data_IF_350713964413
#
_entry.id   IF_350713964413
#
_cell.length_a   1.000
_cell.length_b   1.000
_cell.length_c   1.000
_cell.angle_alpha   90.00
_cell.angle_beta   90.00
_cell.angle_gamma   90.00
#
_symmetry.space_group_name_H-M   'P 1'
#
loop_
_entity.id
_entity.type
_entity.pdbx_description
1 polymer ?
#
# COMPACT_ATOMS: atom_id res chain seq x y z
N UNK A 1 4.94 -18.48 10.65
CA UNK A 1 4.14 -18.08 11.67
C UNK A 1 3.23 -16.92 11.32
N UNK A 2 2.11 -16.88 11.31
CA UNK A 2 1.53 -14.96 11.18
C UNK A 2 1.57 -14.34 12.66
N UNK A 3 1.91 -12.83 12.31
CA UNK A 3 1.77 -12.19 13.74
C UNK A 3 0.29 -12.15 14.15
N UNK A 4 0.23 -11.80 15.55
CA UNK A 4 -1.19 -12.08 16.06
C UNK A 4 -1.86 -10.70 15.40
N UNK A 5 -3.16 -11.31 15.11
CA UNK A 5 -4.15 -10.18 13.92
C UNK A 5 -3.56 -9.86 12.58
N UNK A 6 -2.35 -10.56 12.26
CA UNK A 6 -2.22 -10.29 10.70
C UNK A 6 -2.53 -11.77 9.68
N UNK A 7 -3.50 -11.38 8.80
CA UNK A 7 -3.79 -12.66 7.56
C UNK A 7 -2.37 -12.69 6.85
N UNK A 8 -1.54 -12.48 7.45
CA UNK A 8 -0.46 -13.32 6.51
C UNK A 8 0.80 -13.86 7.09
N UNK A 9 1.00 -14.98 6.62
CA UNK A 9 2.37 -15.93 7.07
C UNK A 9 3.43 -15.11 6.95
N UNK A 10 4.21 -15.84 7.58
CA UNK A 10 5.93 -15.37 7.26
C UNK A 10 6.48 -15.27 5.88
N UNK A 11 6.09 -16.11 5.33
CA UNK A 11 7.34 -15.97 3.90
C UNK A 11 6.21 -14.86 3.24
N UNK A 12 4.53 -14.71 3.20
CA UNK A 12 3.96 -14.06 2.23
C UNK A 12 4.34 -12.09 3.28
N UNK A 13 4.43 -12.13 4.23
CA UNK A 13 4.79 -10.81 5.04
C UNK A 13 6.60 -10.55 4.38
N UNK A 14 7.29 -11.12 4.08
CA UNK A 14 8.67 -10.92 3.71
C UNK A 14 8.44 -10.51 2.04
N UNK A 15 7.57 -11.31 1.35
CA UNK A 15 7.15 -10.95 -0.04
C UNK A 15 6.62 -9.41 -0.51
N UNK A 16 5.86 -9.23 0.74
CA UNK A 16 4.80 -7.84 0.86
C UNK A 16 6.03 -6.92 1.11
N UNK A 17 6.80 -7.35 2.10
CA UNK A 17 7.52 -6.15 2.77
C UNK A 17 9.03 -5.80 1.75
N UNK A 18 9.45 -6.64 0.78
CA UNK A 18 10.42 -6.85 0.23
C UNK A 18 9.93 -6.33 -1.32
N UNK A 19 9.04 -5.94 -1.86
CA UNK A 19 8.57 -5.70 -3.12
C UNK A 19 8.50 -3.89 -3.19
N UNK A 20 8.90 -3.40 -4.15
CA UNK A 20 9.22 -2.04 -4.34
C UNK A 20 7.87 -1.28 -5.20
N UNK A 21 7.19 -2.10 -5.69
CA UNK A 21 6.09 -1.78 -6.38
C UNK A 21 4.72 -2.90 -6.03
N UNK A 22 3.70 -1.94 -6.06
CA UNK A 22 2.17 -2.84 -6.04
C UNK A 22 1.07 -1.86 -6.66
N UNK A 23 0.30 -2.59 -6.94
CA UNK A 23 -0.83 -1.89 -7.63
C UNK A 23 -2.12 -1.75 -6.45
N UNK A 24 -2.47 -1.12 -6.36
CA UNK A 24 -3.51 0.19 -5.93
C UNK A 24 -4.90 0.22 -6.47
N UNK A 25 -5.67 -0.92 -6.08
CA UNK A 25 -7.21 -0.51 -6.89
C UNK A 25 -8.44 -0.20 -5.95
N UNK A 26 -8.59 1.33 -6.73
CA UNK A 26 -9.97 2.04 -5.74
C UNK A 26 -11.22 1.81 -6.55
N UNK A 27 -12.22 2.74 -6.46
CA UNK A 27 -13.65 2.91 -6.95
C UNK A 27 -14.39 3.89 -7.13
N UNK A 28 -14.65 4.47 -8.48
CA UNK A 28 -14.82 5.87 -8.42
C UNK A 28 -16.44 5.64 -7.43
N UNK A 29 -17.15 7.15 -7.60
CA UNK A 29 -18.53 6.79 -7.08
C UNK A 29 -19.19 6.20 -8.12
N UNK A 30 -19.07 5.97 -8.82
CA UNK A 30 -20.25 5.30 -10.09
C UNK A 30 -19.86 3.69 -10.49
N UNK A 31 -18.82 3.16 -9.71
CA UNK A 31 -18.54 1.50 -9.54
C UNK A 31 -17.08 1.53 -10.70
N UNK A 32 -17.13 2.58 -11.61
CA UNK A 32 -15.85 2.29 -12.07
C UNK A 32 -14.48 2.06 -11.29
N UNK A 33 -13.81 1.11 -11.71
CA UNK A 33 -12.41 0.53 -11.29
C UNK A 33 -11.30 1.58 -11.87
N UNK A 34 -10.76 1.70 -10.68
CA UNK A 34 -9.32 2.33 -10.95
C UNK A 34 -8.03 1.48 -10.51
N UNK A 35 -6.91 1.52 -10.97
CA UNK A 35 -5.79 0.72 -10.65
C UNK A 35 -4.42 1.69 -11.24
N UNK A 36 -3.93 2.04 -10.44
CA UNK A 36 -2.59 2.74 -10.32
C UNK A 36 -1.25 1.95 -9.98
N UNK A 37 -0.13 2.15 -9.81
CA UNK A 37 0.78 1.76 -9.20
C UNK A 37 0.73 2.52 -8.00
N UNK A 38 1.52 1.88 -7.01
CA UNK A 38 2.23 2.43 -5.20
C UNK A 38 3.80 1.83 -4.67
N UNK A 39 4.31 3.18 -4.00
CA UNK A 39 5.35 2.44 -3.75
C UNK A 39 5.48 2.24 -2.07
N UNK A 40 4.90 1.20 -1.62
CA UNK A 40 4.02 1.01 -0.31
C UNK A 40 5.29 0.95 0.68
N UNK A 41 5.30 0.83 2.18
CA UNK A 41 5.70 0.19 2.91
C UNK A 41 5.01 -0.43 3.71
N UNK A 42 5.02 -1.96 4.03
CA UNK A 42 5.18 -2.52 5.35
C UNK A 42 4.90 -2.37 6.57
N UNK A 43 3.97 -1.74 7.59
CA UNK A 43 4.29 -1.53 8.64
C UNK A 43 3.67 -2.54 9.48
N UNK A 44 4.08 -3.90 10.55
CA UNK A 44 3.23 -4.74 11.35
C UNK A 44 1.97 -4.96 10.26
N UNK A 45 0.49 -4.21 10.85
CA UNK A 45 -0.64 -5.17 10.21
C UNK A 45 -1.45 -3.86 9.09
N UNK A 46 -0.25 -3.05 8.70
CA UNK A 46 -1.07 -1.88 7.85
C UNK A 46 0.07 -1.57 6.68
N UNK A 47 -0.38 -1.34 5.43
CA UNK A 47 0.65 -0.52 4.38
C UNK A 47 0.27 0.87 4.46
N UNK A 48 1.43 1.59 4.52
CA UNK A 48 1.51 2.74 4.36
C UNK A 48 2.04 3.50 2.72
N UNK A 49 1.35 3.97 2.23
CA UNK A 49 1.86 4.99 1.07
C UNK A 49 1.53 6.33 1.17
N UNK A 50 2.47 7.28 0.07
CA UNK A 50 1.82 8.60 0.21
C UNK A 50 1.73 8.77 -1.30
N UNK A 51 0.91 9.83 -1.55
CA UNK A 51 0.51 10.29 -2.84
C UNK A 51 0.29 12.11 -3.01
N UNK A 52 -0.24 12.43 -3.67
CA UNK A 52 -0.29 13.81 -3.85
C UNK A 52 -1.99 14.16 -3.48
N UNK A 53 -2.49 15.73 -2.69
CA UNK A 53 -3.43 15.51 -2.07
C UNK A 53 -4.98 15.63 -3.21
N UNK A 54 -4.79 16.05 -4.62
CA UNK A 54 -5.38 15.65 -5.29
C UNK A 54 -5.39 14.92 -6.55
N UNK A 55 -5.74 13.45 -6.09
CA UNK A 55 -5.76 13.07 -7.32
C UNK A 55 -6.96 11.91 -7.30
N UNK A 56 -6.55 10.96 -8.16
CA UNK A 56 -8.17 9.80 -8.64
C UNK A 56 -8.50 9.24 -7.40
N UNK A 57 -6.96 8.83 -6.94
CA UNK A 57 -7.26 7.86 -5.89
C UNK A 57 -7.71 8.34 -4.41
N UNK A 58 -7.11 9.50 -4.06
CA UNK A 58 -7.69 10.35 -3.07
C UNK A 58 -9.13 10.28 -3.45
N UNK A 59 -9.31 10.78 -4.46
CA UNK A 59 -10.96 11.58 -4.62
C UNK A 59 -12.02 10.11 -4.39
N UNK A 60 -11.24 8.53 -5.10
CA UNK A 60 -11.89 7.68 -4.91
C UNK A 60 -12.23 7.14 -3.49
N UNK A 61 -10.85 7.36 -3.04
CA UNK A 61 -10.94 6.44 -1.08
C UNK A 61 -11.76 7.63 -0.58
N UNK A 62 -12.15 8.69 -0.72
CA UNK A 62 -13.08 9.73 -0.08
C UNK A 62 -14.57 9.63 -0.03
N UNK A 63 -14.62 8.82 -1.20
CA UNK A 63 -15.96 8.45 -1.76
C UNK A 63 -16.52 7.18 -1.47
N UNK A 64 -15.35 6.23 -1.81
CA UNK A 64 -15.48 4.64 -1.44
C UNK A 64 -14.60 4.17 -0.42
N UNK A 65 -14.59 3.90 0.70
CA UNK A 65 -13.15 3.61 1.42
C UNK A 65 -12.78 2.38 1.44
N UNK A 66 -12.39 1.92 0.46
CA UNK A 66 -12.55 0.26 -0.03
C UNK A 66 -11.19 0.03 -0.43
N UNK A 67 -10.09 -0.44 -0.18
CA UNK A 67 -9.09 -0.60 -1.11
C UNK A 67 -8.71 -2.23 -1.19
N UNK A 68 -8.05 -2.61 -2.90
CA UNK A 68 -7.49 -3.64 -2.72
C UNK A 68 -5.72 -3.29 -3.22
N UNK A 69 -4.93 -4.25 -2.77
CA UNK A 69 -3.57 -3.62 -3.39
C UNK A 69 -3.27 -5.17 -3.55
N UNK A 70 -2.33 -5.43 -5.00
CA UNK A 70 -1.88 -6.47 -5.47
C UNK A 70 -0.53 -6.21 -5.48
N UNK A 71 0.53 -7.34 -5.09
CA UNK A 71 1.68 -7.83 -5.14
C UNK A 71 1.40 -8.52 -5.87
N UNK A 72 3.05 -8.97 -7.27
CA UNK A 72 2.78 -9.98 -7.55
C UNK A 72 4.52 -10.09 -7.88
N UNK A 73 4.68 -11.36 -8.66
CA UNK A 73 5.97 -11.77 -9.21
C UNK A 73 5.67 -12.86 -10.15
N UNK A 74 6.38 -11.95 -11.58
CA UNK A 74 6.43 -12.81 -12.45
C UNK A 74 7.76 -13.65 -12.41
N UNK A 75 7.55 -15.11 -13.40
CA UNK A 75 8.70 -15.68 -13.68
C UNK A 75 8.39 -16.35 -15.08
N UNK A 76 9.20 -16.54 -15.78
CA UNK A 76 9.03 -17.56 -16.99
C UNK A 76 8.64 -19.34 -16.52
N UNK A 77 9.28 -19.80 -15.55
CA UNK A 77 8.84 -20.76 -14.77
C UNK A 77 7.44 -20.34 -13.86
N UNK A 78 6.77 -20.88 -14.15
CA UNK A 78 5.23 -20.50 -13.74
C UNK A 78 4.77 -21.10 -12.18
N UNK A 79 5.51 -22.68 -12.05
CA UNK A 79 5.37 -22.51 -10.42
C UNK A 79 6.20 -21.66 -9.59
N UNK A 80 7.00 -21.01 -10.11
CA UNK A 80 7.72 -19.85 -9.16
C UNK A 80 6.98 -18.17 -9.00
N UNK A 81 5.61 -18.23 -10.09
CA UNK A 81 4.80 -17.06 -9.55
C UNK A 81 4.24 -17.13 -8.19
N UNK A 82 4.33 -15.84 -8.41
CA UNK A 82 3.44 -15.72 -6.50
C UNK A 82 2.23 -14.42 -6.76
N UNK A 83 1.07 -14.17 -5.87
CA UNK A 83 0.65 -13.10 -5.47
C UNK A 83 0.21 -12.96 -4.19
N UNK A 84 0.20 -11.80 -3.13
CA UNK A 84 -0.85 -11.50 -2.95
C UNK A 84 -1.67 -10.04 -2.67
N UNK A 85 -2.66 -10.31 -2.67
CA UNK A 85 -3.85 -9.03 -2.57
C UNK A 85 -4.03 -9.25 -1.80
N UNK A 86 -4.61 -8.28 -1.03
CA UNK A 86 -4.63 -7.62 0.48
C UNK A 86 -5.93 -6.29 -0.01
N UNK A 87 -7.20 -6.70 0.85
CA UNK A 87 -8.08 -6.13 1.23
C UNK A 87 -7.85 -5.18 2.35
N UNK A 88 -8.43 -4.05 2.54
CA UNK A 88 -8.31 -3.56 3.85
C UNK A 88 -8.94 -1.76 3.78
N UNK A 89 -9.07 -1.23 4.71
CA UNK A 89 -9.50 -0.13 5.15
C UNK A 89 -8.61 1.24 5.10
N UNK A 90 -8.51 1.55 4.18
CA UNK A 90 -8.22 3.58 4.42
C UNK A 90 -7.90 4.73 5.07
N UNK A 91 -7.20 4.87 5.71
CA UNK A 91 -7.05 6.53 6.31
C UNK A 91 -6.02 7.33 6.07
N UNK A 92 -6.45 8.21 5.85
CA UNK A 92 -5.83 9.57 5.57
C UNK A 92 -4.55 9.91 6.77
N UNK A 93 -3.61 10.11 6.33
CA UNK A 93 -2.70 11.16 7.60
C UNK A 93 -2.15 12.17 7.36
N UNK A 94 -2.57 12.94 7.52
CA UNK A 94 -2.19 14.17 6.94
C UNK A 94 -1.27 15.30 7.55
N UNK A 95 -0.93 15.07 8.74
CA UNK A 95 -0.71 16.65 9.58
C UNK A 95 0.38 15.32 11.15
N UNK A 96 1.42 16.09 11.56
CA UNK A 96 1.44 15.65 12.77
C UNK A 96 2.49 14.46 13.07
N UNK A 97 2.44 14.46 14.27
CA UNK A 97 3.00 13.37 14.28
C UNK A 97 3.75 11.87 13.78
N UNK A 98 2.19 11.42 13.45
CA UNK A 98 2.08 10.20 12.35
C UNK A 98 2.69 10.58 11.44
N UNK A 99 2.42 11.63 10.66
CA UNK A 99 2.32 12.01 9.52
C UNK A 99 4.25 11.58 9.12
N UNK A 100 4.82 12.44 10.22
CA UNK A 100 6.41 12.63 10.41
C UNK A 100 6.76 10.71 10.51
N UNK A 101 6.35 9.89 11.34
CA UNK A 101 6.67 8.60 11.58
C UNK A 101 6.37 8.15 10.43
N UNK A 102 5.23 8.03 9.28
CA UNK A 102 5.01 7.13 8.21
C UNK A 102 6.03 7.61 7.44
N UNK A 103 5.90 8.88 7.37
CA UNK A 103 7.21 9.53 6.11
C UNK A 103 8.45 9.12 6.20
N UNK A 104 8.97 8.74 7.36
CA UNK A 104 10.34 8.24 7.69
C UNK A 104 10.33 6.57 7.02
N UNK A 105 9.50 6.02 7.66
CA UNK A 105 9.28 4.51 7.20
C UNK A 105 9.40 4.81 5.64
N UNK A 106 8.59 5.54 4.93
CA UNK A 106 8.98 5.65 3.45
C UNK A 106 10.29 5.98 3.00
N UNK A 107 10.81 6.98 3.62
CA UNK A 107 12.22 7.62 3.27
C UNK A 107 13.06 6.81 3.28
N UNK A 108 12.85 5.86 4.42
CA UNK A 108 13.92 4.67 4.88
C UNK A 108 13.70 3.33 3.95
N UNK A 109 12.84 2.97 2.84
CA UNK A 109 12.74 2.13 2.07
C UNK A 109 13.15 2.52 0.91
N UNK A 110 12.83 4.00 0.41
CA UNK A 110 12.61 4.52 -0.77
C UNK A 110 13.38 5.56 -0.33
N UNK A 111 15.14 5.93 -0.30
CA UNK A 111 15.55 6.90 -0.25
C UNK A 111 15.28 8.35 -1.43
N UNK A 112 14.77 7.92 -2.57
CA UNK A 112 15.00 8.58 -3.53
C UNK A 112 13.68 9.10 -3.59
N UNK A 113 12.54 9.33 -2.49
CA UNK A 113 11.70 10.54 -2.15
C UNK A 113 12.32 11.49 -1.74
N UNK A 114 13.53 11.35 -0.73
CA UNK A 114 13.79 13.14 -0.60
C UNK A 114 14.33 13.98 -1.45
N UNK A 115 15.04 13.61 -2.72
CA UNK A 115 15.49 14.23 -3.84
C UNK A 115 14.81 14.30 -5.05
N UNK A 116 13.64 13.11 -5.19
CA UNK A 116 13.69 13.30 -6.42
C UNK A 116 11.50 13.72 -6.19
N UNK A 117 10.80 13.35 -5.22
CA UNK A 117 9.32 13.66 -4.11
C UNK A 117 9.23 13.92 -3.09
N UNK A 118 9.37 14.50 -2.82
CA UNK A 118 9.74 14.85 -1.06
C UNK A 118 7.80 15.19 -0.75
N UNK A 119 7.37 14.20 0.41
CA UNK A 119 6.45 13.81 1.22
C UNK A 119 6.61 14.85 1.94
N UNK A 120 5.59 16.10 1.73
CA UNK A 120 5.41 17.38 2.38
C UNK A 120 3.56 17.29 2.87
N UNK A 121 3.34 17.84 3.84
CA UNK A 121 2.12 18.22 4.39
C UNK A 121 1.15 18.86 3.39
N UNK A 122 1.81 20.25 3.21
CA UNK A 122 1.32 20.69 2.15
C UNK A 122 1.01 20.50 0.66
N UNK A 123 1.75 19.50 0.05
CA UNK A 123 1.15 18.98 -1.20
C UNK A 123 0.66 16.71 -1.02
N UNK A 124 0.88 16.67 0.15
CA UNK A 124 1.15 15.28 -0.11
C UNK A 124 0.22 15.05 0.94
N UNK A 125 -0.79 13.89 0.93
CA UNK A 125 -1.60 12.74 1.76
C UNK A 125 -0.76 11.34 2.10
N UNK A 126 -0.59 11.00 3.26
CA UNK A 126 -0.02 9.92 3.84
C UNK A 126 -1.42 8.76 3.69
N UNK A 127 -1.29 7.33 3.22
CA UNK A 127 -2.29 6.90 3.75
C UNK A 127 -1.87 5.59 4.31
N UNK A 128 -2.49 5.11 5.00
CA UNK A 128 -2.52 3.89 5.93
C UNK A 128 -3.79 2.83 5.88
N UNK A 129 -3.55 1.94 5.38
CA UNK A 129 -4.34 0.60 4.98
C UNK A 129 -4.54 -0.16 6.07
N UNK A 130 -5.00 -0.33 6.78
CA UNK A 130 -5.48 -1.37 7.68
C UNK A 130 -5.48 -2.90 6.98
N UNK A 131 -5.30 -3.47 6.98
CA UNK A 131 -5.12 -5.03 6.58
C UNK A 131 -6.15 -5.78 7.35
N UNK A 132 -7.06 -5.94 6.07
CA UNK A 132 -8.53 -7.24 6.73
C UNK A 132 -8.55 -8.09 6.52
N UNK A 133 -8.07 -8.32 5.12
CA UNK A 133 -8.09 -9.67 4.53
C UNK A 133 -6.76 -9.78 3.83
N UNK A 134 -6.25 -11.20 3.63
CA UNK A 134 -5.99 -11.39 2.35
C UNK A 134 -5.93 -12.68 1.56
N UNK A 135 -5.76 -12.44 0.02
CA UNK A 135 -5.89 -14.05 -0.31
C UNK A 135 -4.56 -13.99 -1.13
N UNK A 136 -4.03 -15.11 -0.76
CA UNK A 136 -2.70 -15.40 -1.62
C UNK A 136 -2.47 -16.90 -2.26
N UNK A 137 -1.28 -17.24 -3.26
CA UNK A 137 -0.93 -18.02 -4.32
C UNK A 137 0.28 -17.98 -4.54
N UNK A 138 0.62 -19.07 -5.08
CA UNK A 138 1.90 -19.73 -4.82
C UNK A 138 2.97 -19.34 -3.56
N UNK A 139 2.31 -19.78 -2.65
CA UNK A 139 3.16 -19.66 -1.01
C UNK A 139 2.99 -20.99 -0.60
#
# INVERSE_FOLDING_TARGET
MTLSGSPLSGAETEFVSSARVAHLATTRRDGTPHVVPISPVLDLDRLVFATETDTVKVRNIRDNPFVAVCFDSYDEDWSLLKQVLLYGAPYFIETGMEFVRDRNLLYEKYPQYETSSPIEEATSVIVEVEIERASTWGF
#
